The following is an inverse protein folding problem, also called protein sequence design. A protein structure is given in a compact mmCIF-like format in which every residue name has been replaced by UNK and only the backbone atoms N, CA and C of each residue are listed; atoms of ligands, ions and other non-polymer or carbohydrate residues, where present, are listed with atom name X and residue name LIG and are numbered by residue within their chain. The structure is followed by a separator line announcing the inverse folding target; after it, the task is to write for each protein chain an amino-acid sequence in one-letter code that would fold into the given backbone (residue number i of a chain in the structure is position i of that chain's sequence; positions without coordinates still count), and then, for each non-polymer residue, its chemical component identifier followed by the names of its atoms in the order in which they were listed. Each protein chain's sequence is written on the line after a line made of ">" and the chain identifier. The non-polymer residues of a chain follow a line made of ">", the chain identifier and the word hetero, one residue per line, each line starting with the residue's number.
data_IF_600017368538
#
_entry.id   IF_600017368538
#
_cell.length_a   1.000
_cell.length_b   1.000
_cell.length_c   1.000
_cell.angle_alpha   90.00
_cell.angle_beta   90.00
_cell.angle_gamma   90.00
#
_symmetry.space_group_name_H-M   'P 1'
#
loop_
_entity.id
_entity.type
_entity.pdbx_description
1 polymer ?
#
# COMPACT_ATOMS: atom_id res chain seq x y z
N UNK A 1 8.97 7.78 22.34
CA UNK A 1 9.54 8.57 21.16
C UNK A 1 10.02 7.57 19.82
N UNK A 2 11.03 7.26 20.43
CA UNK A 2 11.94 6.54 19.33
C UNK A 2 11.43 5.44 18.78
N UNK A 3 10.46 4.48 19.78
CA UNK A 3 9.81 3.49 19.10
C UNK A 3 8.81 3.44 17.82
N UNK A 4 8.76 5.07 17.83
CA UNK A 4 6.90 5.10 17.04
C UNK A 4 8.24 5.58 15.14
N UNK A 5 9.58 6.63 15.93
CA UNK A 5 10.08 6.83 14.80
C UNK A 5 10.71 5.47 14.06
N UNK A 6 11.26 4.64 14.62
CA UNK A 6 12.35 3.30 14.28
C UNK A 6 10.76 2.67 13.80
N UNK A 7 9.53 2.78 14.03
CA UNK A 7 8.48 1.56 13.46
C UNK A 7 8.55 2.50 12.57
N UNK A 8 8.22 3.66 11.87
CA UNK A 8 7.96 4.61 10.53
C UNK A 8 9.37 4.30 9.78
N UNK A 9 10.41 4.75 10.00
CA UNK A 9 11.45 4.36 8.90
C UNK A 9 11.45 2.86 8.68
N UNK A 10 11.24 2.11 9.56
CA UNK A 10 11.32 0.56 9.17
C UNK A 10 10.17 0.21 8.28
N UNK A 11 8.93 0.51 8.45
CA UNK A 11 7.69 -0.08 7.44
C UNK A 11 8.14 1.57 6.23
N UNK A 12 8.71 2.32 5.82
CA UNK A 12 8.72 2.92 4.78
C UNK A 12 10.11 2.32 4.13
N UNK A 13 11.11 1.98 4.57
CA UNK A 13 12.87 1.82 3.73
C UNK A 13 12.90 -0.06 3.90
N UNK A 14 12.75 -0.88 5.05
CA UNK A 14 13.10 -1.63 5.36
C UNK A 14 11.88 -2.80 5.07
N UNK A 15 10.41 -2.76 5.47
CA UNK A 15 9.37 -3.59 4.92
C UNK A 15 8.19 -2.61 4.21
N UNK A 16 8.99 -2.06 3.09
CA UNK A 16 8.48 -1.41 2.23
C UNK A 16 7.32 -2.46 1.66
N UNK A 17 6.53 -2.04 1.13
CA UNK A 17 5.00 -2.99 1.13
C UNK A 17 5.30 -3.48 -0.74
N UNK A 18 5.54 -2.63 -1.44
CA UNK A 18 5.83 -2.85 -2.89
C UNK A 18 7.27 -3.59 -3.46
N UNK A 19 8.59 -3.35 -2.65
CA UNK A 19 9.52 -3.63 -3.00
C UNK A 19 9.98 -5.06 -2.14
N UNK A 20 9.49 -5.14 -0.68
CA UNK A 20 10.11 -6.35 0.22
C UNK A 20 8.85 -7.44 -0.19
N UNK A 21 7.77 -6.79 -0.46
CA UNK A 21 6.77 -8.46 -0.10
C UNK A 21 5.59 -8.06 -1.40
N UNK A 22 6.12 -7.81 -2.22
CA UNK A 22 5.70 -7.65 -3.88
C UNK A 22 4.15 -7.34 -3.94
N UNK A 23 3.72 -6.67 -2.78
CA UNK A 23 2.63 -6.07 -2.81
C UNK A 23 2.21 -4.99 -3.31
N UNK A 24 0.86 -4.96 -4.34
CA UNK A 24 -0.08 -4.06 -5.00
C UNK A 24 0.51 -4.26 -6.57
N UNK A 25 1.15 -4.87 -6.70
CA UNK A 25 1.80 -5.11 -8.04
C UNK A 25 0.93 -4.75 -9.19
N UNK A 26 -0.20 -5.24 -8.65
CA UNK A 26 -1.43 -4.93 -10.04
C UNK A 26 -0.91 -3.06 -10.85
N UNK A 27 -1.44 -2.65 -9.45
CA UNK A 27 -1.86 -1.10 -9.66
C UNK A 27 0.11 -0.42 -9.75
N UNK A 28 0.72 -1.23 -9.25
CA UNK A 28 2.38 -0.59 -9.57
C UNK A 28 2.63 -0.73 -10.74
N UNK A 29 2.29 -1.73 -11.38
CA UNK A 29 2.82 -1.69 -12.74
C UNK A 29 2.04 -1.12 -13.89
N UNK A 30 0.35 -0.91 -13.74
CA UNK A 30 -0.04 -0.07 -14.66
C UNK A 30 -0.29 0.91 -14.39
N UNK A 31 0.12 2.15 -13.64
CA UNK A 31 -0.28 3.36 -13.20
C UNK A 31 1.52 3.68 -13.29
N UNK A 32 2.64 3.08 -13.30
CA UNK A 32 3.76 3.79 -13.53
C UNK A 32 4.31 4.01 -14.32
N UNK A 33 3.40 4.50 -15.42
CA UNK A 33 3.86 4.83 -16.63
C UNK A 33 4.40 6.24 -17.22
N UNK A 34 3.57 7.14 -16.05
CA UNK A 34 3.82 8.72 -15.70
C UNK A 34 4.03 8.94 -14.16
N UNK A 35 5.23 9.72 -13.67
CA UNK A 35 5.29 10.64 -12.85
C UNK A 35 4.09 10.73 -11.87
N UNK A 36 3.63 12.38 -12.81
CA UNK A 36 2.69 13.04 -12.43
C UNK A 36 1.11 12.08 -11.95
N UNK A 37 0.72 10.65 -12.63
CA UNK A 37 -0.23 9.76 -11.75
C UNK A 37 0.47 9.09 -11.25
N UNK A 38 1.21 8.30 -11.32
CA UNK A 38 2.26 7.69 -10.05
C UNK A 38 1.69 8.47 -8.62
N UNK A 39 2.39 9.82 -8.66
CA UNK A 39 2.16 10.92 -7.39
C UNK A 39 0.61 10.19 -6.91
N UNK A 40 -0.48 10.81 -7.97
CA UNK A 40 -1.64 10.91 -7.51
C UNK A 40 -1.93 9.68 -6.96
N UNK A 41 -1.76 8.76 -7.42
CA UNK A 41 -1.94 7.21 -6.68
C UNK A 41 -1.58 7.28 -5.24
N UNK A 42 -0.37 7.77 -5.53
CA UNK A 42 0.65 7.44 -4.32
C UNK A 42 -0.02 7.89 -2.87
N UNK A 43 -0.07 9.12 -3.22
CA UNK A 43 -1.22 9.85 -2.11
C UNK A 43 -2.31 9.39 -1.92
N UNK A 44 -3.18 8.26 -2.73
CA UNK A 44 -4.29 8.44 -2.24
C UNK A 44 -4.33 6.88 -1.65
N UNK A 45 -3.50 6.54 -1.86
CA UNK A 45 -2.69 4.95 -1.26
C UNK A 45 -2.62 5.11 0.00
N UNK A 46 -1.81 6.46 0.66
CA UNK A 46 -1.16 7.03 1.46
C UNK A 46 -2.54 7.28 2.84
N UNK A 47 -3.41 8.01 2.12
CA UNK A 47 -4.76 8.39 2.50
C UNK A 47 -5.29 7.03 3.28
N UNK A 48 -5.67 6.13 2.30
CA UNK A 48 -6.39 5.12 2.32
C UNK A 48 -5.58 3.92 3.65
N UNK A 49 -4.39 3.41 3.39
CA UNK A 49 -3.80 3.34 4.63
C UNK A 49 -3.57 3.49 5.61
N UNK A 50 -3.65 5.13 5.85
CA UNK A 50 -3.38 6.08 7.32
C UNK A 50 -5.01 5.17 7.77
N UNK A 51 -5.85 5.74 7.27
CA UNK A 51 -7.54 5.42 7.67
C UNK A 51 -7.62 3.62 7.93
N UNK A 52 -7.21 2.77 7.01
CA UNK A 52 -7.85 1.50 7.20
C UNK A 52 -7.05 0.65 7.81
N UNK A 53 -5.99 0.57 8.34
CA UNK A 53 -5.13 0.17 8.62
C UNK A 53 -5.75 0.23 10.49
N UNK A 54 -5.60 1.39 10.75
CA UNK A 54 -6.30 1.85 12.57
C UNK A 54 -7.96 1.43 12.55
N UNK A 55 -8.27 1.37 11.24
CA UNK A 55 -10.21 1.18 11.72
C UNK A 55 -9.62 -0.19 11.56
N UNK A 56 -9.28 -1.15 10.81
CA UNK A 56 -9.38 -2.39 11.01
C UNK A 56 -8.97 -2.73 12.19
N UNK A 57 -7.87 -2.16 13.06
CA UNK A 57 -7.31 -2.56 14.17
C UNK A 57 -8.96 -2.19 15.07
N UNK A 58 -8.87 -1.00 15.27
CA UNK A 58 -10.14 -1.62 16.14
C UNK A 58 -11.40 -1.95 15.98
N UNK A 59 -11.93 -2.36 14.79
CA UNK A 59 -12.71 -3.49 14.11
C UNK A 59 -12.07 -4.77 14.93
N UNK A 60 -11.20 -5.71 14.62
CA UNK A 60 -10.55 -6.30 14.68
C UNK A 60 -10.84 -6.70 16.50
N UNK A 61 -10.04 -5.61 17.44
CA UNK A 61 -10.20 -5.99 18.75
C UNK A 61 -11.31 -5.69 19.55
N UNK A 62 -12.10 -4.85 18.95
CA UNK A 62 -13.86 -4.39 19.11
C UNK A 62 -14.36 -5.86 18.88
N UNK A 63 -14.73 -6.39 17.68
CA UNK A 63 -15.25 -7.47 17.30
C UNK A 63 -14.91 -8.51 17.01
N UNK A 64 -13.70 -8.72 16.33
CA UNK A 64 -13.20 -10.31 15.86
C UNK A 64 -12.22 -11.24 16.86
N UNK A 65 -12.13 -10.22 17.76
CA UNK A 65 -11.16 -10.93 18.31
C UNK A 65 -11.61 -12.02 19.62
N UNK A 66 -11.42 -13.03 20.20
CA UNK A 66 -11.47 -14.12 21.18
C UNK A 66 -12.25 -13.43 22.16
N UNK A 67 -13.21 -13.37 22.48
CA UNK A 67 -14.72 -13.60 23.33
C UNK A 67 -14.90 -11.72 23.39
N UNK A 68 -14.66 -11.13 22.19
CA UNK A 68 -15.15 -9.96 22.43
C UNK A 68 -16.17 -9.96 21.94
N UNK A 69 -17.35 -10.12 21.43
CA UNK A 69 -18.43 -9.89 20.92
C UNK A 69 -19.10 -10.97 22.03
N UNK A 70 -19.16 -12.48 21.88
CA UNK A 70 -19.61 -13.51 22.19
C UNK A 70 -18.90 -14.72 23.03
N UNK A 71 -18.79 -14.73 23.97
CA UNK A 71 -17.74 -16.03 24.75
C UNK A 71 -18.29 -17.51 24.01
N UNK A 72 -17.17 -18.03 23.68
CA UNK A 72 -16.73 -19.50 23.07
C UNK A 72 -16.90 -19.36 21.54
N UNK A 73 -16.82 -18.24 20.75
CA UNK A 73 -17.16 -18.53 19.02
C UNK A 73 -15.91 -17.42 18.31
N UNK A 74 -15.36 -18.28 17.84
CA UNK A 74 -14.11 -17.56 17.03
C UNK A 74 -14.55 -17.20 15.83
N UNK A 75 -14.69 -15.68 15.85
CA UNK A 75 -14.55 -15.51 14.48
C UNK A 75 -13.41 -14.61 13.60
N UNK A 76 -12.52 -15.16 13.85
CA UNK A 76 -11.11 -15.31 13.02
C UNK A 76 -11.46 -14.97 11.59
N UNK A 77 -12.05 -16.61 11.26
CA UNK A 77 -12.02 -17.11 10.08
C UNK A 77 -12.77 -15.85 9.22
N UNK A 78 -13.72 -14.97 10.18
CA UNK A 78 -14.31 -13.58 9.22
C UNK A 78 -13.22 -12.50 8.92
N UNK A 79 -12.50 -12.79 9.34
CA UNK A 79 -11.32 -11.45 9.34
C UNK A 79 -10.96 -10.93 8.12
N UNK A 80 -10.84 -11.95 6.95
CA UNK A 80 -10.66 -11.81 5.62
C UNK A 80 -11.75 -11.08 5.10
N UNK A 81 -13.01 -11.86 5.18
CA UNK A 81 -14.01 -10.44 4.48
C UNK A 81 -14.35 -9.28 5.49
N UNK A 82 -14.25 -9.26 6.23
CA UNK A 82 -14.48 -7.89 6.88
C UNK A 82 -13.29 -6.71 6.58
N UNK A 83 -12.46 -7.02 6.29
CA UNK A 83 -11.07 -6.34 6.64
C UNK A 83 -11.42 -5.65 5.10
N UNK A 84 -12.08 -6.98 4.08
CA UNK A 84 -12.21 -6.21 2.50
C UNK A 84 -13.01 -5.95 2.56
N UNK A 85 -14.41 -5.67 3.03
CA UNK A 85 -15.43 -5.00 3.32
C UNK A 85 -15.25 -3.65 3.28
N UNK A 86 -14.59 -3.35 4.56
CA UNK A 86 -14.14 -2.13 5.35
C UNK A 86 -13.56 -1.22 4.05
N UNK A 87 -12.46 -2.19 3.53
CA UNK A 87 -11.23 -1.28 2.37
C UNK A 87 -12.20 -0.75 1.79
N UNK A 88 -13.33 -1.58 1.59
CA UNK A 88 -13.89 -1.54 -0.16
C UNK A 88 -14.80 -0.37 0.44
N UNK A 89 -15.61 -0.11 1.40
CA UNK A 89 -16.19 0.94 2.04
C UNK A 89 -15.63 2.39 2.21
N UNK A 90 -14.37 2.09 2.62
CA UNK A 90 -13.11 3.23 3.32
C UNK A 90 -13.41 3.89 1.43
N UNK A 91 -12.80 3.49 0.36
CA UNK A 91 -12.74 3.42 -0.98
C UNK A 91 -13.72 3.93 -1.20
N UNK A 92 -14.56 3.35 -1.16
CA UNK A 92 -16.06 4.12 -1.93
C UNK A 92 -16.25 5.32 -1.15
N UNK A 93 -16.04 5.88 0.24
CA UNK A 93 -16.25 7.26 0.01
C UNK A 93 -15.05 7.87 -0.09
N UNK A 94 -13.82 7.55 -0.56
CA UNK A 94 -12.69 8.35 -0.61
C UNK A 94 -13.20 8.66 -1.91
N UNK A 95 -13.86 7.60 -3.07
CA UNK A 95 -13.93 7.89 -4.38
C UNK A 95 -15.09 8.98 -4.74
N UNK A 96 -16.28 8.99 -3.57
CA UNK A 96 -17.33 10.16 -3.64
C UNK A 96 -16.80 11.48 -3.61
N UNK A 97 -15.29 11.30 -2.42
CA UNK A 97 -14.77 12.93 -1.79
C UNK A 97 -14.19 13.21 -2.80
N UNK A 98 -13.34 12.52 -3.72
CA UNK A 98 -12.50 12.54 -4.55
C UNK A 98 -13.14 13.85 -6.11
N UNK A 99 -14.26 13.06 -6.29
CA UNK A 99 -15.11 13.36 -7.50
C UNK A 99 -15.76 14.70 -6.94
N UNK A 100 -16.01 14.86 -5.82
CA UNK A 100 -16.86 16.41 -5.62
C UNK A 100 -15.71 17.54 -5.55
N UNK A 101 -14.82 16.81 -4.32
CA UNK A 101 -13.44 17.98 -4.10
C UNK A 101 -12.53 17.97 -5.12
N UNK A 102 -12.14 17.04 -5.92
CA UNK A 102 -10.62 17.28 -6.82
C UNK A 102 -11.46 16.49 -8.12
N UNK A 103 -11.65 16.86 -8.62
CA UNK A 103 -12.47 16.53 -10.34
C UNK A 103 -11.14 15.96 -11.58
N UNK A 104 -10.01 16.72 -11.06
CA UNK A 104 -9.38 16.57 -11.70
C UNK A 104 -8.26 15.59 -11.86
N UNK A 105 -8.12 15.28 -10.15
CA UNK A 105 -7.61 13.98 -9.58
C UNK A 105 -8.58 12.99 -10.34
N UNK A 106 -9.68 13.10 -9.98
CA UNK A 106 -10.54 11.84 -10.23
C UNK A 106 -10.36 11.29 -11.51
N UNK A 107 -10.59 12.26 -12.89
CA UNK A 107 -10.03 12.28 -13.97
C UNK A 107 -9.27 11.19 -14.11
N UNK A 108 -8.00 11.80 -14.03
CA UNK A 108 -6.93 11.36 -13.79
C UNK A 108 -6.62 9.99 -13.40
N UNK A 109 -7.58 9.78 -12.07
CA UNK A 109 -6.84 8.35 -11.77
C UNK A 109 -7.89 7.57 -12.03
N UNK A 110 -8.94 7.99 -12.82
CA UNK A 110 -10.14 7.19 -13.51
C UNK A 110 -10.24 5.69 -13.05
N UNK A 111 -10.13 4.91 -13.87
CA UNK A 111 -10.35 3.50 -13.70
C UNK A 111 -9.31 2.65 -12.63
N UNK A 112 -8.56 3.51 -12.28
CA UNK A 112 -7.44 2.73 -11.24
C UNK A 112 -7.66 3.16 -10.11
N UNK A 113 -9.02 4.05 -9.70
CA UNK A 113 -9.55 3.99 -8.08
C UNK A 113 -10.39 3.04 -7.50
N UNK A 114 -11.01 1.91 -8.55
CA UNK A 114 -11.51 0.35 -7.99
C UNK A 114 -9.95 -0.15 -7.89
N UNK A 115 -9.19 -0.31 -8.50
CA UNK A 115 -8.02 -0.67 -8.56
C UNK A 115 -7.40 -0.76 -6.96
N UNK A 116 -7.69 0.31 -5.94
CA UNK A 116 -7.21 0.57 -5.15
C UNK A 116 -8.19 -0.35 -3.89
N UNK A 117 -9.44 -0.52 -4.24
CA UNK A 117 -9.87 -1.36 -3.21
C UNK A 117 -9.64 -2.62 -3.21
N UNK A 118 -9.11 -3.13 -4.21
CA UNK A 118 -8.71 -4.86 -4.47
C UNK A 118 -7.01 -4.73 -3.91
N UNK A 119 -6.33 -3.64 -3.68
CA UNK A 119 -5.24 -3.46 -3.83
C UNK A 119 -4.49 -4.70 -2.68
N UNK A 120 -3.58 -5.38 -3.32
CA UNK A 120 -2.91 -6.32 -2.19
C UNK A 120 -1.93 -5.64 -1.19
N UNK A 121 -1.42 -3.99 -1.63
CA UNK A 121 -0.47 -3.81 -0.63
C UNK A 121 -1.42 -3.18 0.85
N UNK A 122 -2.87 -2.50 0.44
CA UNK A 122 -3.64 -1.85 1.75
C UNK A 122 -3.94 -3.41 2.46
N UNK A 123 -4.83 -4.40 1.74
CA UNK A 123 -4.98 -5.64 2.43
C UNK A 123 -3.62 -6.23 3.09
N UNK A 124 -2.58 -6.04 2.62
CA UNK A 124 -1.09 -6.69 3.66
C UNK A 124 -0.96 -5.93 4.25
N UNK A 125 -1.03 -4.84 4.18
CA UNK A 125 -0.88 -3.62 5.38
C UNK A 125 -1.67 -3.86 6.85
N UNK A 126 -3.22 -3.97 6.39
CA UNK A 126 -3.86 -4.29 7.49
C UNK A 126 -3.72 -6.10 8.29
N UNK A 127 -3.24 -6.64 7.31
CA UNK A 127 -2.89 -8.29 7.60
C UNK A 127 -1.38 -8.37 8.90
N UNK A 128 -0.89 -7.46 8.18
CA UNK A 128 0.65 -7.50 8.94
C UNK A 128 0.22 -6.86 10.30
N UNK A 129 -0.56 -6.10 10.45
CA UNK A 129 -1.10 -4.91 11.77
C UNK A 129 -1.90 -5.97 12.86
N UNK A 130 -2.38 -7.28 12.08
CA UNK A 130 -3.14 -7.78 12.89
C UNK A 130 -2.36 -8.64 13.34
N UNK A 131 -1.01 -9.50 12.35
CA UNK A 131 -0.15 -10.78 12.47
C UNK A 131 1.12 -9.87 13.70
N UNK A 132 1.50 -8.52 13.92
CA UNK A 132 2.22 -7.90 14.82
C UNK A 132 1.32 -7.73 16.06
N UNK A 133 0.08 -7.65 16.21
CA UNK A 133 -0.40 -7.25 17.39
C UNK A 133 -0.54 -5.53 17.45
N UNK A 134 -0.30 -4.95 16.71
CA UNK A 134 -0.11 -3.46 16.76
C UNK A 134 -1.44 -2.57 17.85
N UNK A 135 -0.79 -1.92 18.48
CA UNK A 135 -1.18 -0.67 18.94
C UNK A 135 -2.51 -0.05 17.96
N UNK A 136 -3.79 0.89 18.58
CA UNK A 136 -3.72 1.83 17.75
C UNK A 136 -3.08 2.97 16.92
N UNK A 137 -2.19 3.47 18.46
CA UNK A 137 -1.29 4.28 17.62
C UNK A 137 -0.40 3.96 16.50
N UNK A 138 0.27 2.26 16.86
CA UNK A 138 1.19 2.42 16.21
C UNK A 138 0.52 1.78 14.83
N UNK A 139 -0.59 1.30 14.59
CA UNK A 139 -1.03 0.80 13.92
C UNK A 139 -1.48 2.43 12.86
N UNK A 140 -1.68 3.66 13.34
CA UNK A 140 -1.48 4.53 12.70
C UNK A 140 0.07 5.05 11.95
N UNK A 141 0.54 4.84 12.94
CA UNK A 141 2.05 5.41 12.20
C UNK A 141 2.39 4.06 10.69
N UNK A 142 2.11 3.34 11.50
CA UNK A 142 2.25 1.85 10.33
C UNK A 142 1.81 1.95 9.15
N UNK A 143 0.48 2.58 9.37
CA UNK A 143 -0.53 3.12 8.21
C UNK A 143 -0.19 3.95 7.21
N UNK A 144 0.74 4.72 7.56
CA UNK A 144 1.40 5.98 7.48
C UNK A 144 2.33 5.74 7.01
N UNK A 145 3.84 5.33 7.39
CA UNK A 145 4.97 4.67 6.97
C UNK A 145 4.79 3.93 5.47
N UNK A 146 4.06 2.82 5.34
CA UNK A 146 3.88 1.49 4.81
C UNK A 146 2.94 2.45 3.51
N UNK A 147 2.28 3.46 3.76
CA UNK A 147 1.86 4.53 2.63
C UNK A 147 2.87 5.12 1.84
N UNK A 148 3.26 6.03 2.45
CA UNK A 148 4.80 6.31 2.01
C UNK A 148 5.87 5.53 1.42
N UNK A 149 6.44 5.03 1.93
CA UNK A 149 6.99 3.88 1.46
C UNK A 149 6.48 3.11 0.17
N UNK A 150 5.34 2.53 -0.23
CA UNK A 150 4.89 2.41 -1.58
C UNK A 150 4.75 3.17 -2.13
N UNK A 151 4.71 4.59 -1.97
CA UNK A 151 4.29 6.03 -2.91
C UNK A 151 6.30 5.94 -3.34
N UNK A 152 6.67 6.00 -2.27
CA UNK A 152 7.93 6.31 -2.82
C UNK A 152 8.68 5.18 -4.13
N UNK A 153 8.07 3.97 -3.60
CA UNK A 153 8.56 2.51 -4.56
C UNK A 153 7.92 3.17 -6.03
N UNK A 154 6.52 2.99 -5.72
CA UNK A 154 5.99 3.21 -7.24
C UNK A 154 6.16 4.76 -8.00
N UNK A 155 7.04 6.10 -7.82
CA UNK A 155 7.43 7.40 -7.95
C UNK A 155 8.51 7.32 -8.65
N UNK A 156 9.37 6.30 -8.16
CA UNK A 156 11.33 6.05 -8.36
C UNK A 156 10.99 4.72 -9.96
N UNK A 157 10.22 4.06 -9.51
CA UNK A 157 10.00 3.31 -10.55
C UNK A 157 9.12 4.03 -11.93
N UNK A 158 8.30 4.86 -11.74
CA UNK A 158 7.94 5.48 -12.99
C UNK A 158 8.79 6.60 -13.55
N UNK A 159 9.61 7.43 -13.11
CA UNK A 159 10.89 8.26 -13.02
C UNK A 159 12.37 7.37 -14.05
N UNK A 160 11.91 6.08 -13.49
CA UNK A 160 12.82 5.32 -14.19
C UNK A 160 12.53 4.66 -15.69
N UNK A 161 11.25 4.89 -15.74
CA UNK A 161 10.34 3.95 -16.67
C UNK A 161 9.96 5.14 -17.72
N UNK A 162 10.33 6.39 -17.20
CA UNK A 162 9.98 7.34 -18.52
C UNK A 162 11.24 7.87 -18.80
N UNK A 163 12.92 7.41 -18.63
CA UNK A 163 14.01 7.59 -18.67
C UNK A 163 13.92 6.26 -19.53
N UNK A 164 13.64 5.22 -19.31
CA UNK A 164 13.90 3.95 -20.04
C UNK A 164 13.41 4.44 -21.74
N UNK A 165 12.00 5.04 -21.75
CA UNK A 165 11.41 5.74 -22.91
C UNK A 165 12.53 5.93 -24.22
N UNK A 166 13.76 6.97 -23.70
CA UNK A 166 14.69 7.01 -25.04
C UNK A 166 16.21 6.05 -24.88
N UNK A 167 15.56 4.83 -24.47
CA UNK A 167 16.92 3.67 -24.29
C UNK A 167 16.34 2.52 -25.46
N UNK A 168 17.35 2.42 -25.65
CA UNK A 168 17.15 0.72 -27.04
C UNK A 168 16.97 -0.26 -26.26
N UNK A 169 15.92 -0.74 -25.84
CA UNK A 169 15.68 -1.65 -25.29
C UNK A 169 15.48 -2.77 -26.34
N UNK A 170 15.93 -4.32 -26.38
CA UNK A 170 16.03 -5.27 -27.04
C UNK A 170 14.02 -5.76 -27.47
N UNK A 171 13.68 -5.79 -28.50
CA UNK A 171 12.00 -5.82 -29.07
C UNK A 171 11.17 -6.70 -28.01
N UNK A 172 12.19 -7.76 -27.56
CA UNK A 172 11.61 -9.30 -26.67
C UNK A 172 11.13 -8.76 -25.06
N UNK A 173 11.74 -7.66 -24.35
CA UNK A 173 12.09 -7.24 -23.36
C UNK A 173 10.99 -5.87 -23.19
N UNK A 174 10.88 -4.92 -24.33
CA UNK A 174 9.88 -3.93 -24.38
C UNK A 174 8.20 -4.17 -23.42
N UNK A 175 8.12 -2.86 -23.10
CA UNK A 175 7.08 -3.25 -21.64
C UNK A 175 6.97 -3.54 -20.74
N UNK A 176 6.29 -4.57 -20.49
CA UNK A 176 6.54 -5.10 -19.51
C UNK A 176 7.66 -6.53 -18.84
N UNK A 177 8.56 -6.71 -19.38
CA UNK A 177 9.42 -7.48 -19.51
C UNK A 177 10.75 -6.71 -18.56
N UNK A 178 10.83 -5.38 -19.34
CA UNK A 178 12.12 -4.84 -18.66
C UNK A 178 11.34 -3.78 -17.27
N UNK A 179 10.27 -3.48 -17.45
CA UNK A 179 9.83 -2.94 -16.30
C UNK A 179 10.00 -4.14 -14.87
N UNK A 180 9.46 -5.38 -14.51
CA UNK A 180 9.53 -6.42 -14.12
C UNK A 180 11.46 -7.07 -13.74
N UNK A 181 12.08 -6.62 -14.77
CA UNK A 181 13.84 -6.73 -14.39
C UNK A 181 13.94 -5.42 -13.66
N UNK A 182 13.70 -4.19 -13.53
CA UNK A 182 13.94 -2.91 -13.02
C UNK A 182 13.17 -2.58 -11.38
N UNK A 183 11.99 -3.41 -11.44
CA UNK A 183 11.56 -3.63 -10.17
C UNK A 183 12.25 -4.56 -9.28
N UNK A 184 12.77 -5.35 -9.79
CA UNK A 184 13.41 -6.85 -9.40
C UNK A 184 14.97 -5.98 -9.06
N UNK A 185 15.64 -5.56 -9.90
CA UNK A 185 17.05 -4.44 -9.18
C UNK A 185 16.77 -3.66 -8.23
N UNK A 186 15.71 -2.69 -8.20
CA UNK A 186 14.82 -2.21 -6.99
C UNK A 186 14.98 -2.47 -5.75
N UNK A 187 13.65 -3.31 -5.99
CA UNK A 187 14.28 -4.68 -4.65
C UNK A 187 15.43 -5.12 -4.03
N UNK A 188 16.15 -5.61 -4.79
CA UNK A 188 17.72 -5.53 -4.32
C UNK A 188 18.40 -4.15 -3.91
N UNK A 189 17.98 -3.61 -4.34
CA UNK A 189 18.61 -2.19 -3.80
C UNK A 189 18.19 -1.89 -2.64
N UNK A 190 16.45 -2.31 -2.03
CA UNK A 190 16.08 -2.13 -0.93
C UNK A 190 16.16 -3.31 0.01
N UNK A 191 17.01 -4.23 -0.32
CA UNK A 191 17.17 -5.14 0.49
C UNK A 191 18.70 -5.10 1.33
N UNK A 192 19.27 -3.64 0.70
CA UNK A 192 20.46 -3.08 1.30
C UNK A 192 20.41 -2.16 2.62
N UNK A 193 18.91 -1.98 2.62
CA UNK A 193 18.71 -1.49 4.12
C UNK A 193 17.60 -2.48 5.24
N UNK A 194 18.15 -3.31 4.88
CA UNK A 194 18.08 -4.50 5.85
C UNK A 194 18.55 -4.98 6.81
N UNK A 195 19.44 -4.76 6.68
CA UNK A 195 20.94 -4.76 7.33
C UNK A 195 21.05 -3.75 8.40
N UNK A 196 20.15 -3.15 8.40
CA UNK A 196 20.43 -1.64 9.53
C UNK A 196 19.24 -2.16 10.41
N UNK A 197 19.72 -2.55 11.46
CA UNK A 197 19.03 -2.61 12.86
C UNK A 197 18.53 -1.13 13.63
N UNK A 198 17.33 -0.74 13.73
CA UNK A 198 17.12 0.44 13.89
C UNK A 198 16.33 0.00 15.01
#
# INVERSE_FOLDING_TARGET
>A
MEHYISLLVKSIFIENLALSFFLGMCTFLAVSKKVKTSFGLGVAVIVVLTVAVPVNNLLYNLVLKENALVAGVDLSFLNFITFIGVIAALVQILEMVLDRFFPPLYNALGIFLPLITVNCAIFGGVSFMVQRDYNFAESVVYGFGSGVGWMLAIVALAGIREKMKYSDVPPGLRGLGITFITVGLMALGFMSFSGVQL
#
